data_IF_568383662776
#
_entry.id   IF_568383662776
#
_cell.length_a   1.000
_cell.length_b   1.000
_cell.length_c   1.000
_cell.angle_alpha   90.00
_cell.angle_beta   90.00
_cell.angle_gamma   90.00
#
_symmetry.space_group_name_H-M   'P 1'
#
loop_
_entity.id
_entity.type
_entity.pdbx_description
1 polymer ?
#
# COMPACT_ATOMS: atom_id res chain seq x y z
N UNK A 1 -5.63 -17.91 -3.47
CA UNK A 1 -3.86 -18.17 -4.27
C UNK A 1 -3.52 -16.75 -4.34
N UNK A 2 -2.10 -16.26 -3.59
CA UNK A 2 -1.03 -15.18 -4.31
C UNK A 2 -0.63 -15.10 -5.57
N UNK A 3 -1.18 -13.88 -5.99
CA UNK A 3 -0.41 -12.96 -7.22
C UNK A 3 0.62 -12.32 -7.50
N UNK A 4 2.07 -13.15 -7.39
CA UNK A 4 3.08 -12.13 -7.14
C UNK A 4 2.50 -10.69 -8.49
N UNK A 5 2.70 -11.28 -9.65
CA UNK A 5 2.64 -10.34 -10.48
C UNK A 5 1.52 -9.15 -10.23
N UNK A 6 0.54 -9.56 -9.46
CA UNK A 6 -0.30 -8.05 -9.03
C UNK A 6 0.08 -7.62 -7.73
N UNK A 7 0.68 -8.21 -6.65
CA UNK A 7 1.64 -7.58 -5.34
C UNK A 7 2.42 -7.10 -6.03
N UNK A 8 3.33 -7.03 -6.91
CA UNK A 8 3.90 -6.17 -7.26
C UNK A 8 4.00 -5.32 -8.14
N UNK A 9 2.40 -5.09 -8.77
CA UNK A 9 2.06 -3.76 -9.51
C UNK A 9 1.45 -3.19 -8.28
N UNK A 10 0.23 -3.51 -7.71
CA UNK A 10 0.11 -2.91 -6.39
C UNK A 10 1.14 -2.10 -5.31
N UNK A 11 2.04 -2.99 -5.22
CA UNK A 11 2.88 -2.14 -4.39
C UNK A 11 4.05 -1.47 -4.69
N UNK A 12 3.55 -0.98 -6.10
CA UNK A 12 4.56 -0.42 -7.15
C UNK A 12 3.53 1.38 -7.00
N UNK A 13 2.04 0.69 -7.17
CA UNK A 13 1.20 1.63 -7.36
C UNK A 13 0.90 2.60 -5.85
N UNK A 14 0.95 1.96 -4.66
CA UNK A 14 1.38 2.25 -3.52
C UNK A 14 2.34 3.44 -3.26
N UNK A 15 3.30 3.36 -3.96
CA UNK A 15 4.83 3.88 -3.72
C UNK A 15 4.22 4.85 -4.36
N UNK A 16 4.09 5.01 -6.23
CA UNK A 16 3.97 5.96 -6.78
C UNK A 16 2.62 7.32 -6.25
N UNK A 17 1.66 6.43 -6.38
CA UNK A 17 0.25 7.32 -6.14
C UNK A 17 0.22 7.82 -4.65
N UNK A 18 0.80 7.82 -3.48
CA UNK A 18 0.85 7.99 -2.22
C UNK A 18 2.13 8.84 -2.40
N UNK A 19 2.93 8.75 -3.11
CA UNK A 19 4.03 9.96 -3.15
C UNK A 19 3.15 11.16 -4.15
N UNK A 20 2.76 10.84 -5.29
CA UNK A 20 2.54 11.91 -6.33
C UNK A 20 0.93 12.68 -6.07
N UNK A 21 0.37 11.85 -4.95
CA UNK A 21 -1.43 12.25 -4.19
C UNK A 21 -0.25 12.81 -2.85
N UNK A 22 0.64 12.92 -1.96
CA UNK A 22 0.73 13.77 -1.37
C UNK A 22 0.50 15.22 -1.23
N UNK A 23 0.97 15.44 -2.07
CA UNK A 23 0.33 17.00 -2.38
C UNK A 23 -1.35 17.84 -2.15
N UNK A 24 -2.23 16.90 -2.32
CA UNK A 24 -3.25 16.83 -1.70
C UNK A 24 -3.92 16.26 -0.40
N UNK A 25 -4.04 17.51 0.80
CA UNK A 25 -4.45 16.53 1.75
C UNK A 25 -5.21 15.29 1.63
N UNK A 26 -4.65 14.57 2.53
CA UNK A 26 -5.44 13.21 2.59
C UNK A 26 -4.96 12.14 1.35
N UNK A 27 -4.14 12.81 0.02
CA UNK A 27 -4.13 11.93 -0.95
C UNK A 27 -3.26 11.03 -0.71
N UNK A 28 -2.44 10.95 0.44
CA UNK A 28 -1.17 9.75 0.02
C UNK A 28 -2.56 8.55 1.00
N UNK A 29 -3.64 8.83 1.94
CA UNK A 29 -4.40 7.63 2.21
C UNK A 29 -5.30 7.21 0.46
N UNK A 30 -5.57 8.08 -0.11
CA UNK A 30 -6.34 7.57 -1.01
C UNK A 30 -4.96 6.51 -2.31
N UNK A 31 -3.78 7.60 -2.02
CA UNK A 31 -2.48 7.08 -3.30
C UNK A 31 -2.15 5.07 -2.24
N UNK A 32 -2.70 4.98 -1.04
CA UNK A 32 -2.45 3.59 -0.17
C UNK A 32 -3.89 2.42 -0.56
N UNK A 33 -4.83 3.31 -0.63
CA UNK A 33 -6.08 2.56 -1.15
C UNK A 33 -6.63 1.91 -2.22
N UNK A 34 -6.35 3.22 -3.19
CA UNK A 34 -6.96 2.56 -4.77
C UNK A 34 -6.09 1.16 -5.31
N UNK A 35 -4.92 1.29 -5.09
CA UNK A 35 -3.93 0.14 -5.59
C UNK A 35 -4.55 -1.29 -5.11
N UNK A 36 -5.33 -1.27 -3.74
CA UNK A 36 -5.59 -2.69 -2.99
C UNK A 36 -6.57 -2.56 -3.76
N UNK A 37 -7.38 -2.02 -4.38
CA UNK A 37 -8.90 -1.75 -5.00
C UNK A 37 -8.58 -2.51 -6.83
N UNK A 38 -7.29 -2.35 -7.54
CA UNK A 38 -7.01 -2.39 -8.46
C UNK A 38 -6.25 -4.28 -8.34
N UNK A 39 -5.53 -4.52 -7.29
CA UNK A 39 -5.12 -5.70 -7.05
C UNK A 39 -6.17 -6.99 -7.22
N UNK A 40 -7.21 -5.99 -6.05
CA UNK A 40 -8.24 -7.11 -5.56
C UNK A 40 -9.31 -7.62 -7.05
N UNK A 41 -9.43 -6.55 -7.91
CA UNK A 41 -9.95 -6.64 -9.52
C UNK A 41 -9.34 -7.68 -9.87
N UNK A 42 -7.68 -7.37 -10.60
CA UNK A 42 -7.00 -7.98 -11.42
C UNK A 42 -6.32 -9.48 -10.84
N UNK A 43 -6.85 -9.67 -9.87
CA UNK A 43 -6.76 -11.28 -8.77
C UNK A 43 -7.58 -12.56 -9.50
N UNK A 44 -8.87 -11.66 -9.64
CA UNK A 44 -10.05 -12.40 -10.40
C UNK A 44 -10.41 -14.03 -9.61
N UNK A 45 -11.06 -13.72 -8.06
CA UNK A 45 -10.88 -14.40 -7.18
C UNK A 45 -11.77 -14.05 -6.07
N UNK A 46 -12.02 -15.42 -5.08
CA UNK A 46 -12.70 -14.96 -3.96
C UNK A 46 -12.62 -13.60 -3.08
N UNK A 47 -12.83 -12.95 -2.56
CA UNK A 47 -13.16 -11.87 -1.55
C UNK A 47 -11.63 -12.46 -0.43
N UNK A 48 -11.47 -13.20 0.22
CA UNK A 48 -10.91 -14.51 0.72
C UNK A 48 -9.35 -13.73 0.05
N UNK A 49 -9.11 -14.11 -1.30
CA UNK A 49 -7.95 -13.94 -2.24
C UNK A 49 -7.35 -12.76 -2.49
N UNK A 50 -8.63 -11.86 -2.88
CA UNK A 50 -8.56 -10.40 -2.80
C UNK A 50 -8.00 -9.89 -1.35
N UNK A 51 -8.31 -9.96 -0.39
CA UNK A 51 -7.78 -9.46 0.54
C UNK A 51 -6.47 -9.83 0.98
N UNK A 52 -6.14 -11.22 0.90
CA UNK A 52 -4.80 -11.39 1.31
C UNK A 52 -3.59 -11.25 0.16
N UNK A 53 -4.35 -10.64 -0.86
CA UNK A 53 -3.49 -9.96 -2.12
C UNK A 53 -2.81 -8.83 -1.67
N UNK A 54 -3.97 -7.76 -1.08
CA UNK A 54 -3.87 -6.36 -0.66
C UNK A 54 -3.37 -6.01 0.60
N UNK A 55 -3.44 -7.44 1.47
CA UNK A 55 -2.36 -7.38 2.63
C UNK A 55 -1.23 -7.19 2.64
N UNK A 56 -0.48 -8.16 1.49
CA UNK A 56 0.54 -8.50 0.63
C UNK A 56 1.26 -7.09 0.01
N UNK A 57 0.21 -6.74 -0.59
CA UNK A 57 0.77 -5.36 -1.52
C UNK A 57 0.84 -4.66 -0.62
N UNK A 58 0.07 -4.05 0.73
CA UNK A 58 0.06 -2.70 1.39
C UNK A 58 1.07 -3.29 2.27
N UNK A 59 1.28 -4.47 2.94
CA UNK A 59 3.09 -4.19 3.54
C UNK A 59 4.14 -3.70 2.78
N UNK A 60 4.09 -4.22 1.51
CA UNK A 60 5.56 -4.01 0.98
C UNK A 60 5.06 -2.48 0.66
N UNK A 61 4.95 -2.27 -0.56
CA UNK A 61 4.47 -1.02 -1.02
C UNK A 61 4.01 0.35 0.61
N UNK A 62 3.61 0.03 1.41
CA UNK A 62 3.45 0.70 2.62
C UNK A 62 4.58 0.77 3.55
N UNK A 63 5.46 0.03 3.26
CA UNK A 63 6.63 0.02 4.40
C UNK A 63 7.68 0.28 3.16
N UNK A 64 7.60 0.98 2.02
CA UNK A 64 8.30 1.14 0.81
C UNK A 64 8.25 3.06 1.13
N UNK A 65 6.89 3.24 0.83
CA UNK A 65 6.58 4.34 1.26
C UNK A 65 6.66 5.15 2.45
N UNK A 66 6.60 4.18 3.48
CA UNK A 66 7.02 5.31 4.88
C UNK A 66 7.98 5.58 5.01
N UNK A 67 9.53 4.28 4.52
CA UNK A 67 10.50 4.19 4.57
C UNK A 67 10.80 6.53 3.58
N UNK A 68 10.46 5.94 2.14
CA UNK A 68 10.39 7.33 1.48
C UNK A 68 9.60 8.53 1.99
N UNK A 69 9.11 8.45 2.85
CA UNK A 69 7.80 9.33 3.47
C UNK A 69 8.92 10.34 4.45
N UNK A 70 9.63 9.34 5.40
CA UNK A 70 10.59 9.53 6.76
C UNK A 70 11.88 10.64 5.78
N UNK A 71 12.19 10.57 4.65
CA UNK A 71 13.43 11.01 4.06
C UNK A 71 13.64 12.28 4.07
N UNK A 72 12.39 13.18 3.74
CA UNK A 72 12.31 14.85 3.50
C UNK A 72 12.16 15.52 4.74
N UNK A 73 11.29 14.72 5.39
CA UNK A 73 10.91 15.48 7.24
C UNK A 73 12.60 15.80 7.96
N UNK A 74 13.29 15.02 7.94
CA UNK A 74 14.18 14.74 8.93
C UNK A 74 15.39 16.27 8.82
N UNK A 75 15.58 17.26 9.65
CA UNK A 75 16.64 17.59 10.10
C UNK A 75 17.04 17.01 11.14
N UNK A 76 18.01 15.59 10.26
CA UNK A 76 18.41 14.23 10.79
C UNK A 76 19.50 13.81 12.26
N UNK A 77 18.54 13.74 12.89
CA UNK A 77 19.30 13.48 14.08
C UNK A 77 20.30 12.46 14.03
N UNK A 78 21.49 12.51 14.84
CA UNK A 78 22.82 11.43 14.52
C UNK A 78 22.73 10.70 13.58
N UNK A 79 23.38 10.38 12.56
CA UNK A 79 23.26 8.91 11.86
C UNK A 79 23.03 7.91 12.55
N UNK A 80 23.49 7.50 13.70
CA UNK A 80 23.03 6.78 14.29
C UNK A 80 21.64 6.41 14.64
N UNK A 81 20.35 7.26 14.70
CA UNK A 81 19.29 7.03 14.39
C UNK A 81 18.50 6.92 13.46
N UNK A 82 18.80 7.08 12.17
CA UNK A 82 18.26 7.62 10.77
C UNK A 82 17.48 5.89 10.49
N UNK A 83 18.20 4.73 10.70
CA UNK A 83 18.12 3.60 10.59
C UNK A 83 16.79 3.07 11.28
N UNK A 84 16.86 3.57 12.91
CA UNK A 84 15.52 3.40 14.03
C UNK A 84 14.11 3.81 13.09
N UNK A 85 14.34 5.56 12.46
CA UNK A 85 13.18 6.17 12.02
C UNK A 85 12.97 5.49 11.67
N UNK A 86 13.75 5.61 9.67
CA UNK A 86 13.14 4.71 8.78
C UNK A 86 12.39 3.79 8.68
N UNK A 87 13.08 2.64 9.68
CA UNK A 87 12.58 1.12 10.50
C UNK A 87 10.74 1.31 11.17
N UNK A 88 10.76 2.28 12.08
CA UNK A 88 9.67 2.45 12.38
C UNK A 88 8.50 3.15 11.37
N UNK A 89 8.98 3.82 10.59
CA UNK A 89 8.09 4.50 10.04
C UNK A 89 7.86 3.78 8.35
N UNK A 90 8.40 3.08 8.13
CA UNK A 90 8.35 1.90 7.08
C UNK A 90 7.12 0.69 7.57
N UNK A 91 7.27 -0.01 9.43
CA UNK A 91 6.48 -0.74 9.88
C UNK A 91 4.88 0.40 10.13
N UNK A 92 4.89 0.92 10.48
CA UNK A 92 3.65 2.48 11.14
C UNK A 92 3.12 2.35 9.41
N UNK A 93 3.73 2.60 8.84
CA UNK A 93 2.84 2.92 7.35
C UNK A 93 2.51 1.30 6.76
N UNK A 94 3.18 0.22 7.06
CA UNK A 94 3.03 -0.56 6.37
C UNK A 94 2.22 -1.45 7.27
N UNK A 95 1.72 -1.37 8.18
CA UNK A 95 0.07 -1.52 9.08
C UNK A 95 -0.90 -1.02 8.39
N UNK A 96 -0.71 0.29 8.58
CA UNK A 96 -1.91 1.08 7.80
C UNK A 96 -2.41 0.65 6.45
N UNK A 97 -1.16 0.61 5.25
CA UNK A 97 -1.47 0.58 4.14
C UNK A 97 -2.08 -1.02 4.37
N UNK A 98 -1.47 -1.82 4.78
CA UNK A 98 -2.12 -3.24 4.92
C UNK A 98 -3.33 -3.16 5.25
N UNK A 99 -3.90 -2.50 5.85
CA UNK A 99 -5.60 -2.42 6.96
C UNK A 99 -6.13 -2.16 5.24
N UNK A 100 -5.77 -0.74 4.60
CA UNK A 100 -6.59 -0.25 3.59
C UNK A 100 -6.79 -1.12 2.14
N UNK A 101 -5.27 -1.45 1.60
CA UNK A 101 -5.37 -2.45 0.65
C UNK A 101 -5.84 -3.88 1.04
N UNK A 102 -6.22 -4.66 2.09
CA UNK A 102 -6.98 -5.73 2.38
C UNK A 102 -8.49 -5.35 2.23
N UNK A 103 -8.95 -4.26 2.58
CA UNK A 103 -10.54 -3.84 2.58
C UNK A 103 -10.53 -3.47 0.92
N UNK A 104 -9.78 -2.66 0.16
CA UNK A 104 -9.50 -2.27 -1.03
C UNK A 104 -9.91 -3.30 -2.19
N UNK A 105 -8.62 -4.60 -1.17
CA UNK A 105 -8.62 -6.33 -2.22
C UNK A 105 -10.36 -6.71 -2.25
N UNK A 106 -10.72 -6.46 -1.61
CA UNK A 106 -12.09 -7.35 -1.18
C UNK A 106 -13.29 -6.24 -2.05
N UNK A 107 -12.91 -5.08 -2.04
CA UNK A 107 -13.85 -3.83 -2.63
C UNK A 107 -13.68 -4.09 -4.43
N UNK A 108 -12.28 -4.20 -4.70
CA UNK A 108 -11.89 -4.46 -6.14
C UNK A 108 -12.84 -6.37 -6.48
N UNK A 109 -12.88 -6.83 -6.00
CA UNK A 109 -13.41 -8.70 -6.37
C UNK A 109 -14.97 -7.93 -6.06
N UNK A 110 -15.77 -7.52 -5.27
CA UNK A 110 -16.81 -7.01 -5.32
C UNK A 110 -17.52 -6.50 -7.11
N UNK A 111 -16.41 -5.45 -6.86
CA UNK A 111 -16.66 -4.38 -8.30
C UNK A 111 -16.56 -5.15 -9.43
N UNK A 112 -15.63 -6.24 -9.60
CA UNK A 112 -15.43 -7.38 -11.11
C UNK A 112 -16.84 -7.88 -11.05
N UNK A 113 -17.24 -8.78 -9.34
CA UNK A 113 -18.35 -9.24 -9.59
C UNK A 113 -19.45 -8.73 -10.01
N UNK A 114 -19.50 -7.76 -9.94
CA UNK A 114 -20.75 -6.63 -10.81
C UNK A 114 -21.22 -6.83 -12.35
N UNK A 115 -19.82 -6.14 -12.48
CA UNK A 115 -19.61 -6.05 -13.54
C UNK A 115 -19.33 -7.38 -14.86
N UNK A 116 -18.93 -8.48 -14.48
CA UNK A 116 -18.78 -9.53 -15.05
C UNK A 116 -19.24 -10.76 -14.26
#
# INVERSE_FOLDING_TARGET
MLNWKYIFLGATLVVVLGLFLRIVEYGTFIGMFVPGIIVGYLVNNDYKNGAKNGIITGIIGGFILGILLVIPLLNLPSANHIIFYLFVGGIINAIFTMILDAIGGIIGVIIRNKIY
#
